data_IF_961643092991
#
_entry.id   IF_961643092991
#
_cell.length_a   1.000
_cell.length_b   1.000
_cell.length_c   1.000
_cell.angle_alpha   90.00
_cell.angle_beta   90.00
_cell.angle_gamma   90.00
#
_symmetry.space_group_name_H-M   'P 1'
#
loop_
_entity.id
_entity.type
_entity.pdbx_description
1 polymer ?
#
# COMPACT_ATOMS: atom_id res chain seq x y z
N UNK A 1 -40.52 6.48 79.70
CA UNK A 1 -39.26 5.43 78.84
C UNK A 1 -40.39 4.78 77.68
N UNK A 2 -40.76 5.24 76.40
CA UNK A 2 -39.39 5.40 75.24
C UNK A 2 -40.33 4.51 74.36
N UNK A 3 -41.51 4.96 73.56
CA UNK A 3 -42.01 4.27 72.20
C UNK A 3 -41.19 4.57 71.42
N UNK A 4 -40.32 4.26 71.27
CA UNK A 4 -39.63 3.78 69.64
C UNK A 4 -40.04 3.03 68.15
N UNK A 5 -40.46 4.29 67.19
CA UNK A 5 -41.53 4.27 66.32
C UNK A 5 -40.63 3.57 65.12
N UNK A 6 -39.60 2.18 64.52
CA UNK A 6 -38.98 1.92 63.91
C UNK A 6 -39.78 2.11 62.50
N UNK A 7 -39.11 3.32 62.02
CA UNK A 7 -39.68 3.71 60.35
C UNK A 7 -38.75 2.98 59.44
N UNK A 8 -39.38 1.43 58.85
CA UNK A 8 -39.13 0.47 57.96
C UNK A 8 -39.15 1.22 56.83
N UNK A 9 -37.76 1.55 56.29
CA UNK A 9 -37.63 2.40 54.82
C UNK A 9 -38.41 1.19 53.86
N UNK A 10 -39.00 1.60 52.81
CA UNK A 10 -39.48 1.02 51.49
C UNK A 10 -38.05 0.84 50.45
N UNK A 11 -37.66 0.17 50.48
CA UNK A 11 -37.01 -0.56 48.73
C UNK A 11 -37.66 0.05 47.63
N UNK A 12 -37.38 1.17 47.36
CA UNK A 12 -37.74 1.05 45.50
C UNK A 12 -37.02 0.29 44.80
N UNK A 13 -37.83 -0.67 44.07
CA UNK A 13 -37.05 -2.08 43.72
C UNK A 13 -37.13 -1.52 42.54
N UNK A 14 -35.93 -1.36 41.89
CA UNK A 14 -35.92 -0.92 40.09
C UNK A 14 -36.53 -1.72 39.55
N UNK A 15 -37.54 -1.73 38.62
CA UNK A 15 -38.30 -3.04 37.74
C UNK A 15 -36.76 -2.97 37.00
N UNK A 16 -35.84 -4.19 36.41
CA UNK A 16 -35.57 -4.07 35.36
C UNK A 16 -36.40 -4.95 34.48
N UNK A 17 -36.75 -4.40 33.44
CA UNK A 17 -37.26 -4.13 31.83
C UNK A 17 -36.04 -4.96 31.49
N UNK A 18 -36.39 -6.17 31.75
CA UNK A 18 -34.94 -7.06 30.42
C UNK A 18 -35.94 -6.87 29.19
N UNK A 19 -34.72 -6.67 28.17
CA UNK A 19 -34.84 -7.27 26.36
C UNK A 19 -35.61 -7.92 26.57
N UNK A 20 -36.67 -7.92 25.59
CA UNK A 20 -37.63 -9.37 24.90
C UNK A 20 -36.16 -9.95 24.04
N UNK A 21 -36.72 -11.25 23.61
CA UNK A 21 -36.04 -12.32 22.90
C UNK A 21 -36.04 -11.71 21.56
N UNK A 22 -37.39 -11.30 21.24
CA UNK A 22 -38.19 -11.06 20.23
C UNK A 22 -37.15 -9.29 19.66
N UNK A 23 -37.17 -8.78 20.41
CA UNK A 23 -36.24 -7.72 19.99
C UNK A 23 -35.03 -7.68 19.78
N UNK A 24 -34.49 -9.04 20.43
CA UNK A 24 -33.04 -8.91 19.60
C UNK A 24 -32.82 -10.30 18.61
N UNK A 25 -33.83 -11.05 18.36
CA UNK A 25 -33.94 -11.49 17.60
C UNK A 25 -34.24 -10.68 15.72
N UNK A 26 -35.48 -9.66 16.06
CA UNK A 26 -35.37 -8.90 14.67
C UNK A 26 -34.22 -7.81 14.89
N UNK A 27 -33.43 -7.48 15.52
CA UNK A 27 -32.05 -6.62 15.76
C UNK A 27 -30.87 -7.50 15.08
N UNK A 28 -30.91 -8.61 15.15
CA UNK A 28 -29.78 -9.55 14.34
C UNK A 28 -30.31 -9.63 13.06
N UNK A 29 -31.45 -9.88 12.58
CA UNK A 29 -31.96 -10.19 11.56
C UNK A 29 -31.73 -8.69 10.65
N UNK A 30 -32.10 -7.62 11.00
CA UNK A 30 -31.19 -6.22 10.45
C UNK A 30 -30.29 -6.01 9.83
N UNK A 31 -28.99 -6.45 11.07
CA UNK A 31 -27.96 -5.83 11.30
C UNK A 31 -27.26 -7.49 10.28
N UNK A 32 -27.76 -8.10 9.85
CA UNK A 32 -27.23 -9.92 9.18
C UNK A 32 -27.22 -9.25 7.46
N UNK A 33 -28.32 -8.43 7.52
CA UNK A 33 -29.20 -7.82 5.97
C UNK A 33 -27.80 -6.88 5.67
N UNK A 34 -28.39 -5.88 6.52
CA UNK A 34 -26.77 -4.66 6.27
C UNK A 34 -25.48 -5.30 6.47
N UNK A 35 -24.88 -6.21 7.33
CA UNK A 35 -23.34 -6.77 6.73
C UNK A 35 -23.13 -7.54 5.80
N UNK A 36 -24.51 -8.53 5.02
CA UNK A 36 -24.20 -8.79 3.82
C UNK A 36 -23.59 -7.88 2.77
N UNK A 37 -24.34 -6.75 3.08
CA UNK A 37 -24.66 -5.83 1.62
C UNK A 37 -22.77 -4.77 2.28
N UNK A 38 -22.95 -4.33 3.32
CA UNK A 38 -21.90 -3.26 3.84
C UNK A 38 -20.32 -3.88 3.73
N UNK A 39 -20.17 -5.33 4.11
CA UNK A 39 -18.93 -5.60 4.25
C UNK A 39 -18.13 -5.78 2.59
N UNK A 40 -18.41 -6.05 1.60
CA UNK A 40 -17.96 -6.09 0.08
C UNK A 40 -17.62 -4.32 -0.62
N UNK A 41 -18.44 -3.72 0.03
CA UNK A 41 -17.89 -2.56 -0.29
C UNK A 41 -17.04 -1.46 0.53
N UNK A 42 -16.65 -2.13 1.72
CA UNK A 42 -15.76 -1.74 3.18
C UNK A 42 -14.50 -2.51 2.55
N UNK A 43 -14.57 -3.71 2.05
CA UNK A 43 -13.17 -4.41 1.52
C UNK A 43 -12.40 -3.88 0.06
N UNK A 44 -13.58 -3.11 -0.94
CA UNK A 44 -13.20 -2.54 -1.91
C UNK A 44 -12.48 -1.56 -1.53
N UNK A 45 -12.99 -0.39 -1.00
CA UNK A 45 -12.98 0.45 -0.37
C UNK A 45 -11.11 1.13 0.41
N UNK A 46 -11.35 -0.04 1.46
CA UNK A 46 -9.57 -0.20 1.91
C UNK A 46 -8.49 -0.83 0.59
N UNK A 47 -8.90 -1.55 0.43
CA UNK A 47 -8.39 -2.13 -1.14
C UNK A 47 -7.48 -0.85 -1.87
N UNK A 48 -8.88 0.11 -2.29
CA UNK A 48 -8.45 1.22 -2.59
C UNK A 48 -7.44 2.31 -2.35
N UNK A 49 -7.72 2.51 -0.69
CA UNK A 49 -6.89 3.12 0.13
C UNK A 49 -5.66 2.91 -0.14
N UNK A 50 -5.74 1.41 -0.02
CA UNK A 50 -3.96 0.64 0.29
C UNK A 50 -3.46 1.19 -1.25
N UNK A 51 -3.82 1.08 -2.44
CA UNK A 51 -2.97 1.00 -3.64
C UNK A 51 -3.10 2.57 -3.70
N UNK A 52 -3.88 3.60 -3.00
CA UNK A 52 -3.43 5.19 -3.10
C UNK A 52 -1.94 5.85 -2.25
N UNK A 53 -1.88 4.66 -0.90
CA UNK A 53 -1.32 5.05 -0.22
C UNK A 53 0.49 4.68 -1.65
N UNK A 54 0.49 3.44 -1.65
CA UNK A 54 1.61 2.74 -2.45
C UNK A 54 1.43 3.56 -3.83
N UNK A 55 0.90 5.04 -4.00
CA UNK A 55 0.87 5.75 -5.48
C UNK A 55 1.30 7.15 -4.47
N UNK A 56 1.48 7.35 -3.72
CA UNK A 56 1.52 8.51 -2.65
C UNK A 56 3.21 8.29 -2.29
N UNK A 57 3.45 7.18 -2.05
CA UNK A 57 5.14 6.47 -1.48
C UNK A 57 6.06 6.94 -3.46
N UNK A 58 5.40 6.07 -4.20
CA UNK A 58 5.92 6.01 -5.44
C UNK A 58 6.62 7.39 -5.77
N UNK A 59 5.53 8.54 -5.50
CA UNK A 59 5.92 10.12 -5.50
C UNK A 59 6.59 10.62 -4.95
N UNK A 60 7.13 9.74 -3.59
CA UNK A 60 7.77 10.45 -2.25
C UNK A 60 9.71 9.71 -3.22
N UNK A 61 9.42 8.41 -3.33
CA UNK A 61 10.60 7.73 -3.90
C UNK A 61 11.29 8.45 -4.97
N UNK A 62 10.32 8.71 -6.48
CA UNK A 62 10.72 9.03 -7.52
C UNK A 62 11.19 10.95 -7.05
N UNK A 63 10.68 11.64 -6.38
CA UNK A 63 11.21 12.75 -5.85
C UNK A 63 13.05 12.31 -5.10
N UNK A 64 12.74 11.83 -4.21
CA UNK A 64 13.90 10.95 -3.73
C UNK A 64 15.38 10.65 -4.35
N UNK A 65 14.68 10.13 -6.10
CA UNK A 65 15.64 9.35 -6.76
C UNK A 65 16.12 11.04 -7.46
N UNK A 66 15.21 11.46 -8.29
CA UNK A 66 15.41 12.71 -8.51
C UNK A 66 16.87 13.71 -8.28
N UNK A 67 16.08 14.04 -6.40
CA UNK A 67 17.12 14.80 -5.71
C UNK A 67 18.30 14.49 -5.52
N UNK A 68 18.72 12.72 -5.45
CA UNK A 68 20.10 12.07 -5.02
C UNK A 68 20.91 12.06 -6.04
N UNK A 69 20.02 11.99 -7.48
CA UNK A 69 20.96 12.44 -8.39
C UNK A 69 20.94 13.92 -8.86
N UNK A 70 20.65 14.80 -8.74
CA UNK A 70 20.98 16.02 -8.80
C UNK A 70 22.12 16.62 -8.12
N UNK A 71 21.98 15.89 -6.50
CA UNK A 71 23.37 15.91 -5.51
C UNK A 71 24.29 15.28 -5.80
N UNK A 72 24.25 14.87 -6.59
CA UNK A 72 25.57 13.95 -6.98
C UNK A 72 26.49 14.33 -8.27
N UNK A 73 27.31 14.47 -8.31
CA UNK A 73 28.20 15.23 -9.34
C UNK A 73 28.92 13.88 -10.16
N UNK A 74 28.04 12.43 -10.41
CA UNK A 74 29.03 11.16 -10.52
C UNK A 74 27.76 11.07 -12.24
N UNK A 75 28.78 10.35 -13.12
CA UNK A 75 27.81 10.00 -14.23
C UNK A 75 26.34 9.34 -13.77
N UNK A 76 25.69 9.43 -14.91
CA UNK A 76 24.89 8.95 -14.40
C UNK A 76 24.14 7.46 -14.49
N UNK A 77 25.22 6.62 -15.40
CA UNK A 77 25.48 4.98 -15.48
C UNK A 77 25.63 4.62 -14.00
N UNK A 78 26.52 5.43 -13.25
CA UNK A 78 27.49 4.99 -11.68
C UNK A 78 26.24 5.33 -10.92
N UNK A 79 25.63 6.24 -11.10
CA UNK A 79 24.34 6.69 -9.77
C UNK A 79 23.21 5.45 -10.09
N UNK A 80 22.87 5.15 -11.36
CA UNK A 80 22.14 4.46 -12.02
C UNK A 80 22.39 2.60 -11.53
N UNK A 81 23.62 2.41 -11.31
CA UNK A 81 24.15 1.30 -10.63
C UNK A 81 24.07 1.29 -9.19
N UNK A 82 24.66 2.37 -8.69
CA UNK A 82 24.65 2.11 -7.36
C UNK A 82 22.38 2.07 -6.74
N UNK A 83 22.42 2.91 -7.52
CA UNK A 83 20.44 2.59 -7.27
C UNK A 83 19.67 1.27 -7.41
N UNK A 84 20.32 0.22 -8.21
CA UNK A 84 20.30 -0.63 -8.71
C UNK A 84 20.55 -1.46 -7.67
N UNK A 85 21.64 -1.60 -7.07
CA UNK A 85 22.81 -2.10 -6.00
C UNK A 85 22.14 -2.19 -4.83
N UNK A 86 21.62 -0.92 -4.18
CA UNK A 86 20.82 -0.34 -3.35
C UNK A 86 19.44 -0.35 -3.22
N UNK A 87 18.45 -0.80 -4.57
CA UNK A 87 17.38 -0.61 -4.70
C UNK A 87 16.31 -1.18 -3.67
N UNK A 88 16.37 -1.64 -3.06
CA UNK A 88 15.53 -2.22 -2.31
C UNK A 88 14.68 -1.49 -1.16
N UNK A 89 13.51 -1.21 -0.62
CA UNK A 89 12.90 -0.27 0.55
C UNK A 89 11.76 -1.69 1.31
N UNK A 90 11.94 -2.22 2.15
CA UNK A 90 11.34 -3.55 3.07
C UNK A 90 11.43 -3.28 4.14
N UNK A 91 10.13 -3.53 4.26
CA UNK A 91 9.86 -3.87 6.03
C UNK A 91 10.80 -4.75 7.16
N UNK A 92 11.16 -5.31 6.10
CA UNK A 92 11.49 -7.29 7.18
C UNK A 92 13.26 -7.18 6.47
N UNK A 93 13.95 -5.75 6.18
CA UNK A 93 14.89 -5.66 6.45
C UNK A 93 15.97 -5.97 7.15
N UNK A 94 17.17 -7.30 6.94
CA UNK A 94 18.38 -7.50 7.53
C UNK A 94 19.35 -6.97 7.56
N UNK A 95 20.41 -7.08 8.27
CA UNK A 95 21.73 -5.86 7.70
C UNK A 95 22.97 -6.19 6.80
N UNK A 96 21.73 -7.43 5.93
CA UNK A 96 22.27 -7.73 4.62
C UNK A 96 21.93 -7.11 3.71
N UNK A 97 20.16 -6.84 3.75
CA UNK A 97 19.49 -6.36 2.86
C UNK A 97 20.52 -4.82 2.15
N UNK A 98 20.30 -4.76 0.90
CA UNK A 98 21.08 -3.17 0.42
C UNK A 98 19.68 -3.07 0.27
N UNK A 99 19.47 -1.80 1.51
CA UNK A 99 18.37 -0.88 1.45
C UNK A 99 18.57 0.23 0.85
N UNK A 100 17.83 1.13 -0.08
CA UNK A 100 18.19 2.19 0.07
C UNK A 100 18.03 3.47 0.21
N UNK A 101 17.65 3.38 1.62
CA UNK A 101 17.86 3.81 2.89
C UNK A 101 19.51 4.32 2.82
N UNK A 102 20.22 3.61 2.86
CA UNK A 102 21.78 3.92 2.22
C UNK A 102 22.51 4.66 1.88
N UNK A 103 21.41 4.74 0.56
CA UNK A 103 21.99 6.05 -0.24
C UNK A 103 21.02 7.57 0.08
N UNK A 104 19.89 7.08 0.43
CA UNK A 104 19.01 8.45 0.60
C UNK A 104 17.92 7.94 2.03
N UNK A 105 18.84 8.37 3.36
CA UNK A 105 18.47 8.47 4.77
C UNK A 105 16.84 8.44 5.10
N UNK A 106 16.74 9.94 4.53
CA UNK A 106 15.22 9.72 4.59
C UNK A 106 14.19 8.95 3.82
N UNK A 107 14.48 8.19 3.02
CA UNK A 107 13.44 6.86 2.34
C UNK A 107 14.20 5.72 3.52
N UNK A 108 12.88 5.74 4.58
CA UNK A 108 12.25 4.77 5.05
C UNK A 108 10.80 4.41 5.13
N UNK A 109 10.29 2.97 5.38
CA UNK A 109 9.31 2.86 5.71
C UNK A 109 8.62 2.67 7.08
N UNK A 110 7.70 3.19 7.47
CA UNK A 110 6.78 2.93 8.64
C UNK A 110 7.14 0.91 8.88
N UNK A 111 7.37 0.93 10.16
CA UNK A 111 7.01 -0.37 10.90
C UNK A 111 5.59 -0.31 10.83
N UNK A 112 5.39 -1.84 9.85
CA UNK A 112 3.79 -2.50 9.43
C UNK A 112 3.44 -1.47 8.22
N UNK A 113 4.57 -1.18 6.84
CA UNK A 113 4.00 -0.78 5.89
C UNK A 113 2.93 -1.91 4.89
N UNK A 114 2.26 -1.90 4.19
CA UNK A 114 1.19 -2.63 3.78
C UNK A 114 2.43 -3.09 2.18
N UNK A 115 2.82 -2.74 1.91
CA UNK A 115 4.11 -2.29 0.30
C UNK A 115 5.54 -2.60 0.39
N UNK A 116 6.39 -3.30 0.14
CA UNK A 116 7.67 -2.98 -0.07
C UNK A 116 7.74 -2.72 -1.13
N UNK A 117 8.48 -2.10 -1.80
CA UNK A 117 9.29 -1.20 -3.09
C UNK A 117 10.33 -2.20 -3.61
N UNK A 118 10.65 -2.34 -4.34
CA UNK A 118 11.87 -2.37 -5.33
C UNK A 118 12.10 -1.59 -6.63
N UNK A 119 13.42 -0.82 -6.75
CA UNK A 119 13.64 0.59 -7.53
C UNK A 119 14.67 -0.41 -8.62
N UNK A 120 14.32 -0.32 -9.49
CA UNK A 120 15.59 -0.16 -11.17
C UNK A 120 15.26 0.97 -12.05
N UNK A 121 16.80 1.09 -12.38
CA UNK A 121 17.06 2.37 -12.66
C UNK A 121 18.10 2.12 -14.33
N UNK A 122 17.50 2.72 -14.53
CA UNK A 122 18.47 2.68 -16.64
C UNK A 122 19.05 4.44 -16.75
N UNK A 123 19.76 4.48 -17.80
CA UNK A 123 19.92 5.70 -18.51
C UNK A 123 19.42 5.35 -19.83
N UNK A 124 18.20 6.47 -20.14
CA UNK A 124 18.24 6.62 -21.76
C UNK A 124 17.94 8.04 -22.18
N UNK A 125 18.21 8.50 -23.41
CA UNK A 125 18.65 9.75 -23.97
C UNK A 125 18.89 10.59 -22.90
N UNK A 126 20.14 10.32 -22.08
CA UNK A 126 20.90 10.86 -21.07
C UNK A 126 20.18 11.26 -20.01
N UNK A 127 19.10 10.94 -19.82
CA UNK A 127 18.08 10.67 -18.25
C UNK A 127 18.24 9.77 -17.60
N UNK A 128 18.43 9.80 -16.18
CA UNK A 128 17.63 8.56 -15.54
C UNK A 128 16.06 8.59 -15.14
N UNK A 129 16.21 6.94 -15.88
CA UNK A 129 14.80 6.74 -15.99
C UNK A 129 14.85 5.69 -14.63
N UNK A 130 13.46 5.45 -14.37
CA UNK A 130 13.61 4.25 -13.27
C UNK A 130 12.05 3.46 -14.00
N UNK A 131 11.67 2.36 -12.94
CA UNK A 131 10.96 1.22 -12.97
C UNK A 131 11.03 1.21 -11.37
N UNK A 132 9.41 1.02 -10.69
CA UNK A 132 9.13 1.13 -9.29
C UNK A 132 8.35 0.10 -9.30
N UNK A 133 8.76 -1.09 -8.69
CA UNK A 133 7.50 -2.18 -8.15
C UNK A 133 6.86 -2.63 -6.70
N UNK A 134 6.35 -2.06 -6.33
CA UNK A 134 5.49 -2.08 -4.97
C UNK A 134 5.01 -3.57 -4.81
N UNK A 135 5.11 -4.25 -4.17
CA UNK A 135 4.78 -5.97 -3.75
C UNK A 135 4.20 -6.07 -2.29
N UNK A 136 3.01 -6.14 -2.08
CA UNK A 136 2.14 -6.26 -0.97
C UNK A 136 3.30 -7.60 -0.39
N UNK A 137 3.13 -6.67 1.35
CA UNK A 137 4.10 -7.77 2.31
C UNK A 137 3.40 -9.11 3.00
N UNK A 138 3.92 -10.39 3.05
CA UNK A 138 3.61 -11.11 3.91
C UNK A 138 1.90 -10.94 5.00
N UNK A 139 2.33 -9.76 5.72
CA UNK A 139 1.44 -9.62 6.84
C UNK A 139 0.14 -8.30 6.57
N UNK A 140 0.22 -8.17 4.85
CA UNK A 140 -1.36 -7.73 4.52
C UNK A 140 -2.04 -8.85 3.88
N UNK A 141 -3.32 -8.15 3.27
CA UNK A 141 -4.54 -9.03 2.83
C UNK A 141 -3.79 -8.85 0.99
N UNK A 142 -2.74 -8.68 0.47
CA UNK A 142 -2.00 -7.86 -0.75
C UNK A 142 -0.71 -8.43 -0.85
N UNK A 143 -0.15 -9.59 0.32
CA UNK A 143 0.69 -10.51 -0.16
C UNK A 143 0.33 -10.72 -1.91
N UNK A 144 2.26 -10.61 -2.27
CA UNK A 144 2.16 -11.85 -3.68
C UNK A 144 1.69 -10.79 -4.55
N UNK A 145 0.36 -9.78 -4.10
CA UNK A 145 -0.13 -8.47 -5.24
C UNK A 145 1.10 -7.22 -5.61
N UNK A 146 1.16 -6.95 -6.73
CA UNK A 146 2.16 -6.06 -7.61
C UNK A 146 1.70 -4.83 -7.64
N UNK A 147 2.18 -3.96 -8.31
CA UNK A 147 1.49 -2.08 -8.93
C UNK A 147 2.96 -2.01 -9.20
N UNK A 148 2.86 -1.33 -10.35
CA UNK A 148 4.19 -0.89 -11.37
C UNK A 148 3.63 0.55 -11.14
N UNK A 149 4.97 1.08 -11.49
CA UNK A 149 5.02 2.07 -11.70
C UNK A 149 6.40 2.97 -12.50
N UNK A 150 6.45 3.70 -13.40
CA UNK A 150 7.44 4.26 -14.44
C UNK A 150 7.54 5.39 -14.25
N UNK A 151 8.94 6.18 -14.36
CA UNK A 151 9.19 7.68 -14.98
C UNK A 151 8.52 8.06 -16.19
N UNK A 152 8.81 7.35 -16.71
CA UNK A 152 7.98 7.45 -18.27
C UNK A 152 7.22 6.46 -19.15
N UNK A 153 5.68 7.37 -19.44
CA UNK A 153 4.61 6.58 -20.19
C UNK A 153 4.51 6.08 -21.03
N UNK A 154 3.90 4.74 -21.13
CA UNK A 154 4.11 3.72 -22.02
C UNK A 154 3.57 4.46 -23.29
N UNK A 155 4.07 3.70 -24.19
CA UNK A 155 3.62 4.04 -26.15
C UNK A 155 2.61 3.20 -26.01
N UNK A 156 1.37 4.39 -26.57
CA UNK A 156 -0.03 4.20 -26.84
C UNK A 156 -0.62 2.49 -27.55
N UNK A 157 0.38 1.84 -27.80
CA UNK A 157 0.23 0.58 -27.94
C UNK A 157 0.41 -0.90 -26.75
N UNK A 158 1.06 -0.17 -25.74
CA UNK A 158 1.22 -1.05 -25.16
C UNK A 158 0.45 -1.37 -23.40
N UNK A 159 -0.35 -0.56 -23.82
CA UNK A 159 -1.59 -0.44 -22.58
C UNK A 159 -2.82 0.77 -22.26
N UNK A 160 -3.77 0.15 -22.76
CA UNK A 160 -5.20 1.31 -22.94
C UNK A 160 -5.39 1.62 -21.45
N UNK A 161 -4.64 1.13 -20.69
CA UNK A 161 -5.05 1.09 -19.02
C UNK A 161 -4.44 1.84 -18.27
N UNK A 162 -3.23 2.64 -18.65
CA UNK A 162 -2.54 3.37 -18.14
C UNK A 162 -2.17 4.80 -17.68
N UNK A 163 -2.85 4.95 -16.04
CA UNK A 163 -2.91 6.32 -15.88
C UNK A 163 -1.65 6.93 -15.17
N UNK A 164 -1.42 8.16 -15.94
CA UNK A 164 -0.28 8.94 -15.10
C UNK A 164 1.02 8.80 -14.66
N UNK A 165 1.27 7.96 -15.61
CA UNK A 165 2.68 7.44 -15.33
C UNK A 165 2.97 5.77 -14.35
N UNK A 166 1.05 5.13 -13.74
CA UNK A 166 1.18 4.00 -13.08
C UNK A 166 0.12 3.31 -13.87
N UNK A 167 0.65 1.66 -13.50
CA UNK A 167 -0.25 1.04 -14.17
C UNK A 167 -0.74 0.08 -12.89
N UNK A 168 -2.05 0.18 -12.82
CA UNK A 168 -3.18 -0.17 -11.89
C UNK A 168 -3.69 -1.57 -12.50
N UNK A 169 -2.50 -2.18 -13.30
CA UNK A 169 -3.93 -4.23 -13.51
C UNK A 169 -4.39 -4.56 -12.67
N UNK A 170 -5.52 -4.71 -12.12
CA UNK A 170 -6.04 -5.08 -10.90
C UNK A 170 -5.52 -6.08 -10.09
N UNK A 171 -4.68 -4.90 -9.28
CA UNK A 171 -4.64 -6.36 -8.06
C UNK A 171 -4.03 -7.90 -7.85
N UNK A 172 -3.43 -8.02 -9.01
CA UNK A 172 -3.57 -9.45 -9.37
C UNK A 172 -3.00 -10.52 -8.39
N UNK A 173 -3.92 -10.95 -7.81
CA UNK A 173 -3.75 -12.21 -7.21
C UNK A 173 -2.29 -13.10 -8.16
N UNK A 174 -1.56 -13.20 -7.44
CA UNK A 174 -0.36 -14.25 -7.50
C UNK A 174 -0.12 -14.99 -9.26
N UNK A 175 1.32 -14.54 -9.68
CA UNK A 175 1.83 -15.79 -11.21
C UNK A 175 1.14 -14.79 -12.50
N UNK A 176 0.55 -13.70 -12.33
CA UNK A 176 0.33 -13.35 -13.74
C UNK A 176 1.09 -12.69 -13.83
N UNK A 177 2.08 -12.39 -14.47
CA UNK A 177 3.32 -11.46 -15.50
C UNK A 177 2.66 -10.34 -15.55
N UNK A 178 3.47 -9.69 -14.73
CA UNK A 178 3.12 -7.78 -15.28
C UNK A 178 2.92 -7.55 -17.07
N UNK A 179 2.40 -7.16 -16.83
CA UNK A 179 2.34 -6.23 -17.92
C UNK A 179 3.03 -5.23 -18.29
N UNK A 180 4.10 -4.94 -19.42
CA UNK A 180 5.14 -4.27 -19.22
C UNK A 180 4.46 -2.94 -19.51
N UNK A 181 5.16 -1.63 -19.21
CA UNK A 181 4.66 0.14 -19.39
C UNK A 181 5.84 0.72 -19.11
N UNK A 182 5.79 1.38 -19.49
CA UNK A 182 6.82 2.95 -19.35
C UNK A 182 8.07 2.53 -20.01
N UNK A 183 9.02 2.58 -19.27
CA UNK A 183 10.50 1.84 -18.65
C UNK A 183 10.17 0.42 -18.33
N UNK A 184 8.87 -0.02 -17.80
CA UNK A 184 9.26 -1.10 -16.66
C UNK A 184 8.84 -2.78 -18.10
N UNK A 185 9.73 -3.42 -17.35
CA UNK A 185 9.48 -4.58 -18.17
C UNK A 185 8.50 -5.64 -17.36
N UNK A 186 7.76 -6.73 -18.00
CA UNK A 186 6.65 -7.45 -17.88
C UNK A 186 7.55 -8.20 -16.19
N UNK A 187 9.23 -8.39 -15.64
CA UNK A 187 9.13 -8.82 -14.86
C UNK A 187 9.37 -7.67 -13.65
N UNK A 188 8.56 -6.49 -13.54
CA UNK A 188 8.91 -5.65 -12.92
C UNK A 188 10.64 -4.71 -12.47
N UNK A 189 11.10 -4.99 -13.98
CA UNK A 189 12.22 -4.27 -13.68
C UNK A 189 12.65 -3.23 -14.94
N UNK A 190 13.98 -2.52 -14.76
CA UNK A 190 14.07 -1.64 -15.68
C UNK A 190 14.33 -2.48 -16.84
N UNK A 191 13.95 -1.19 -17.96
CA UNK A 191 13.88 -1.99 -20.04
C UNK A 191 14.27 -0.77 -20.83
N UNK A 192 15.43 -0.04 -21.08
CA UNK A 192 15.40 0.67 -21.95
C UNK A 192 14.94 0.31 -23.48
N UNK A 193 14.41 -0.50 -23.92
CA UNK A 193 13.89 -0.79 -24.95
C UNK A 193 12.63 -0.03 -25.11
N UNK A 194 11.99 -0.22 -23.79
CA UNK A 194 10.38 0.17 -23.81
C UNK A 194 10.65 1.48 -23.57
N UNK A 195 11.42 2.35 -22.86
CA UNK A 195 11.23 3.85 -22.62
C UNK A 195 11.42 4.44 -24.07
N UNK A 196 11.59 4.06 -25.01
CA UNK A 196 11.40 4.86 -26.25
C UNK A 196 9.99 5.03 -26.93
#
# INVERSE_FOLDING_TARGET
MNCTLSLSRIPVARQQRGFTIIEIMVVVAIIGILAAIGLPRLTAYLRTAETDEAVQQFGRIGQALTGYVSSHQEALASLAANINTYGNLDTSSTSTDKQISTLIPHLTLASGAVFDYDISTGVVANELEYCLVATGTASSGNSGKKILFSSKAPTLTDAPTWENHLYRANYVDGTSALVAGGCCSATGTFDATKCL
#
